data_IF_737584375634
#
_entry.id   IF_737584375634
#
_cell.length_a   1.000
_cell.length_b   1.000
_cell.length_c   1.000
_cell.angle_alpha   90.00
_cell.angle_beta   90.00
_cell.angle_gamma   90.00
#
_symmetry.space_group_name_H-M   'P 1'
#
loop_
_entity.id
_entity.type
_entity.pdbx_description
1 polymer ?
#
# COMPACT_ATOMS: atom_id res chain seq x y z
N UNK A 1 -9.08 66.47 1.25
CA UNK A 1 -7.64 65.48 0.91
C UNK A 1 -8.98 64.74 0.27
N UNK A 2 -8.72 64.12 -1.27
CA UNK A 2 -9.02 63.21 -1.60
C UNK A 2 -8.35 61.86 -1.24
N UNK A 3 -9.14 60.61 -0.79
CA UNK A 3 -8.33 59.41 -0.67
C UNK A 3 -7.50 59.57 -1.94
N UNK A 4 -6.70 58.25 -1.90
CA UNK A 4 -5.52 57.79 -2.41
C UNK A 4 -5.95 56.59 -3.73
N UNK A 5 -5.84 56.65 -5.08
CA UNK A 5 -6.30 55.90 -5.62
C UNK A 5 -6.20 54.61 -5.35
N UNK A 6 -5.22 54.20 -4.39
CA UNK A 6 -5.05 52.33 -3.85
C UNK A 6 -6.09 52.34 -2.38
N UNK A 7 -6.04 53.39 -2.05
CA UNK A 7 -7.28 53.50 -0.49
C UNK A 7 -8.65 53.65 -1.41
N UNK A 8 -8.79 53.93 -2.90
CA UNK A 8 -10.16 53.35 -3.49
C UNK A 8 -10.19 51.87 -4.19
N UNK A 9 -9.14 51.89 -4.51
CA UNK A 9 -9.06 50.10 -5.25
C UNK A 9 -9.54 49.34 -3.58
N UNK A 10 -8.72 50.02 -2.44
CA UNK A 10 -9.14 48.35 -1.28
C UNK A 10 -10.17 48.44 -0.94
N UNK A 11 -10.92 49.58 -0.97
CA UNK A 11 -12.65 49.84 -0.75
C UNK A 11 -13.39 48.96 -1.31
N UNK A 12 -13.31 49.42 -3.04
CA UNK A 12 -14.03 48.31 -3.93
C UNK A 12 -13.52 47.21 -3.76
N UNK A 13 -12.35 46.53 -3.49
CA UNK A 13 -12.25 45.31 -3.45
C UNK A 13 -13.10 44.98 -2.43
N UNK A 14 -12.82 45.04 -0.77
CA UNK A 14 -13.19 45.13 0.00
C UNK A 14 -14.98 44.68 -0.25
N UNK A 15 -15.47 45.81 -0.55
CA UNK A 15 -17.09 45.96 -0.89
C UNK A 15 -17.28 45.23 -1.82
N UNK A 16 -16.34 44.45 -2.84
CA UNK A 16 -16.58 43.14 -4.01
C UNK A 16 -16.70 42.35 -3.36
N UNK A 17 -16.17 41.97 -2.41
CA UNK A 17 -16.02 40.26 -1.51
C UNK A 17 -16.57 40.60 -0.29
N UNK A 18 -17.72 41.54 0.14
CA UNK A 18 -18.58 41.49 1.01
C UNK A 18 -20.30 41.42 0.36
N UNK A 19 -20.25 41.73 -1.02
CA UNK A 19 -21.23 41.98 -1.96
C UNK A 19 -20.95 40.26 -2.13
N UNK A 20 -19.94 39.61 -2.70
CA UNK A 20 -19.88 38.08 -3.35
C UNK A 20 -20.40 37.14 -1.89
N UNK A 21 -19.89 37.96 -0.96
CA UNK A 21 -20.42 36.90 0.31
C UNK A 21 -22.19 37.39 0.77
N UNK A 22 -22.21 38.53 0.29
CA UNK A 22 -23.87 38.31 0.45
C UNK A 22 -25.03 38.33 -0.54
N UNK A 23 -23.99 37.64 -1.87
CA UNK A 23 -24.77 37.07 -2.68
C UNK A 23 -26.12 35.77 -2.22
N UNK A 24 -27.33 35.92 -2.30
CA UNK A 24 -27.75 34.40 -1.79
C UNK A 24 -27.65 33.29 -2.65
N UNK A 25 -26.28 32.08 -2.27
CA UNK A 25 -26.37 31.07 -2.74
C UNK A 25 -27.34 30.14 -1.98
N UNK A 26 -28.37 30.27 -2.88
CA UNK A 26 -29.52 29.07 -2.82
C UNK A 26 -28.93 27.77 -3.27
N UNK A 27 -28.53 27.24 -1.99
CA UNK A 27 -28.07 25.86 -1.97
C UNK A 27 -28.49 24.92 -2.29
N UNK A 28 -28.41 24.24 -4.00
CA UNK A 28 -28.61 23.71 -4.65
C UNK A 28 -28.64 21.71 -4.27
N UNK A 29 -29.74 21.42 -3.50
CA UNK A 29 -29.22 20.44 -3.25
C UNK A 29 -30.54 19.47 -4.16
N UNK A 30 -29.88 18.23 -4.26
CA UNK A 30 -31.23 16.80 -4.94
C UNK A 30 -31.78 16.64 -4.38
N UNK A 31 -33.11 16.01 -4.32
CA UNK A 31 -33.90 15.56 -3.27
C UNK A 31 -33.34 14.46 -2.53
N UNK A 32 -32.62 13.62 -3.12
CA UNK A 32 -32.02 12.69 -2.40
C UNK A 32 -31.28 13.26 -0.87
N UNK A 33 -30.80 13.95 -1.66
CA UNK A 33 -29.79 14.72 -0.48
C UNK A 33 -30.64 15.39 0.93
N UNK A 34 -32.00 15.91 0.95
CA UNK A 34 -32.54 16.35 1.68
C UNK A 34 -32.12 17.42 2.48
N UNK A 35 -32.02 18.49 1.88
CA UNK A 35 -31.34 19.77 2.41
C UNK A 35 -29.88 19.73 2.86
N UNK A 36 -28.89 18.54 2.77
CA UNK A 36 -27.72 18.32 3.16
C UNK A 36 -27.75 17.37 4.27
N UNK A 37 -29.42 16.64 4.38
CA UNK A 37 -29.31 15.72 5.46
C UNK A 37 -28.35 14.56 5.46
N UNK A 38 -28.35 14.41 4.03
CA UNK A 38 -27.75 12.72 3.35
C UNK A 38 -27.01 13.62 2.27
N UNK A 39 -25.72 12.15 2.74
CA UNK A 39 -25.17 12.25 0.85
C UNK A 39 -25.72 11.10 -0.31
N UNK A 40 -25.78 11.88 -1.35
CA UNK A 40 -26.00 10.95 -2.40
C UNK A 40 -25.09 10.27 -3.16
N UNK A 41 -24.58 8.76 -3.34
CA UNK A 41 -23.58 8.01 -2.99
C UNK A 41 -23.91 7.05 -4.56
N UNK A 42 -25.21 7.18 -4.71
CA UNK A 42 -25.70 6.34 -5.25
C UNK A 42 -24.92 6.53 -7.69
N UNK A 43 -24.71 7.32 -7.49
CA UNK A 43 -24.04 7.46 -8.62
C UNK A 43 -22.51 7.08 -8.50
N UNK A 44 -22.40 7.40 -7.57
CA UNK A 44 -20.70 7.11 -7.10
C UNK A 44 -20.45 5.16 -6.92
N UNK A 45 -21.61 4.32 -6.46
CA UNK A 45 -21.82 3.38 -6.42
C UNK A 45 -21.94 2.82 -7.90
N UNK A 46 -22.40 3.01 -8.65
CA UNK A 46 -22.56 3.07 -10.11
C UNK A 46 -21.01 2.51 -10.75
N UNK A 47 -20.52 3.96 -10.34
CA UNK A 47 -18.83 3.97 -10.86
C UNK A 47 -17.89 3.17 -10.25
N UNK A 48 -18.13 3.03 -8.93
CA UNK A 48 -17.89 1.98 -8.12
C UNK A 48 -17.47 0.60 -8.95
N UNK A 49 -19.29 0.40 -9.10
CA UNK A 49 -18.89 -1.00 -9.52
C UNK A 49 -18.39 -1.71 -11.06
N UNK A 50 -17.88 -0.11 -11.59
CA UNK A 50 -17.27 -0.31 -12.73
C UNK A 50 -15.74 -0.66 -12.58
N UNK A 51 -15.25 -0.54 -11.36
CA UNK A 51 -13.55 -0.10 -10.68
C UNK A 51 -13.25 -1.65 -10.42
N UNK A 52 -11.90 -2.13 -11.23
CA UNK A 52 -11.40 -3.54 -10.50
C UNK A 52 -10.56 -3.33 -9.10
N UNK A 53 -10.39 -2.75 -8.29
CA UNK A 53 -9.79 -2.30 -6.62
C UNK A 53 -10.66 -2.70 -5.96
N UNK A 54 -11.47 -3.69 -6.34
CA UNK A 54 -12.47 -3.48 -4.81
C UNK A 54 -13.23 -5.11 -5.49
N UNK A 55 -12.74 -6.25 -6.54
CA UNK A 55 -12.72 -7.00 -6.89
C UNK A 55 -11.48 -8.13 -7.10
N UNK A 56 -11.58 -8.95 -6.42
CA UNK A 56 -10.57 -9.94 -6.45
C UNK A 56 -10.82 -11.05 -7.75
N UNK A 57 -10.30 -10.62 -9.01
CA UNK A 57 -10.72 -11.72 -10.33
C UNK A 57 -9.96 -12.93 -10.34
N UNK A 58 -9.51 -13.46 -9.10
CA UNK A 58 -8.82 -14.35 -8.81
C UNK A 58 -9.27 -15.84 -7.74
N UNK A 59 -9.59 -14.60 -7.11
CA UNK A 59 -10.61 -15.50 -5.44
C UNK A 59 -11.53 -16.19 -6.09
N UNK A 60 -11.34 -17.22 -5.57
CA UNK A 60 -12.59 -18.44 -5.52
C UNK A 60 -14.48 -18.11 -5.20
N UNK A 61 -14.11 -16.84 -4.33
CA UNK A 61 -15.28 -16.33 -4.09
C UNK A 61 -16.43 -15.51 -5.07
N UNK A 62 -15.78 -14.96 -6.11
CA UNK A 62 -16.19 -14.29 -6.81
C UNK A 62 -17.49 -14.85 -7.56
N UNK A 63 -17.72 -16.17 -8.21
CA UNK A 63 -18.40 -17.10 -9.01
C UNK A 63 -19.87 -17.19 -7.62
N UNK A 64 -19.92 -16.79 -6.83
CA UNK A 64 -20.69 -17.27 -5.81
C UNK A 64 -21.36 -15.51 -4.78
N UNK A 65 -20.95 -15.08 -4.84
CA UNK A 65 -20.72 -14.11 -4.03
C UNK A 65 -21.66 -12.57 -4.85
N UNK A 66 -21.52 -12.63 -6.10
CA UNK A 66 -21.89 -11.80 -7.47
C UNK A 66 -21.01 -10.33 -7.24
N UNK A 67 -21.77 -9.24 -7.88
CA UNK A 67 -21.39 -7.68 -7.76
C UNK A 67 -21.98 -7.13 -5.87
N UNK A 68 -20.87 -5.99 -5.04
CA UNK A 68 -21.34 -5.53 -4.24
C UNK A 68 -22.26 -4.91 -4.34
N UNK A 69 -23.42 -5.44 -2.97
CA UNK A 69 -24.58 -4.61 -3.04
C UNK A 69 -24.10 -2.96 -2.17
N UNK A 70 -25.00 -2.01 -2.33
CA UNK A 70 -24.99 -0.88 -2.22
C UNK A 70 -24.79 -0.56 -0.35
N UNK A 71 -24.91 -1.46 0.46
CA UNK A 71 -24.42 -1.68 1.46
C UNK A 71 -22.99 -2.32 1.49
N UNK A 72 -22.32 -3.23 1.19
CA UNK A 72 -21.21 -3.52 1.12
C UNK A 72 -19.76 -1.92 0.10
N UNK A 73 -20.83 -1.79 -0.38
CA UNK A 73 -20.26 -0.37 -1.33
C UNK A 73 -19.77 0.72 0.02
N UNK A 74 -20.93 1.05 1.07
CA UNK A 74 -20.47 1.87 1.80
C UNK A 74 -19.58 0.96 3.03
N UNK A 75 -19.77 -0.11 3.25
CA UNK A 75 -18.32 -0.27 4.01
C UNK A 75 -17.18 -0.81 3.43
N UNK A 76 -16.64 -0.01 2.21
CA UNK A 76 -15.56 -0.23 1.70
C UNK A 76 -15.23 1.08 1.16
N UNK A 77 -15.60 2.06 0.29
CA UNK A 77 -15.61 2.94 -0.46
C UNK A 77 -15.23 4.28 0.08
N UNK A 78 -15.00 4.05 1.82
CA UNK A 78 -13.83 5.49 2.30
C UNK A 78 -12.40 4.77 3.03
N UNK A 79 -12.06 3.53 2.79
CA UNK A 79 -11.06 2.66 2.48
C UNK A 79 -9.98 2.79 1.56
N UNK A 80 -9.04 3.81 1.13
CA UNK A 80 -8.36 4.35 0.28
C UNK A 80 -6.90 3.19 0.56
N UNK A 81 -6.73 3.05 1.43
CA UNK A 81 -5.49 2.83 2.20
C UNK A 81 -5.06 0.96 1.59
N UNK A 82 -6.55 0.48 1.51
CA UNK A 82 -6.77 -1.16 1.06
C UNK A 82 -6.58 -0.88 -0.34
N UNK A 83 -6.01 0.32 -1.24
CA UNK A 83 -6.20 -0.14 -2.40
C UNK A 83 -4.43 -0.62 -3.25
N UNK A 84 -4.85 -1.29 -3.99
CA UNK A 84 -3.60 -1.90 -4.24
C UNK A 84 -2.97 -0.21 -5.65
N UNK A 85 -1.36 -0.55 -5.16
CA UNK A 85 -1.38 0.65 -6.53
C UNK A 85 -1.71 0.28 -7.94
N UNK A 86 -1.44 -1.54 -8.04
CA UNK A 86 -1.86 -1.51 -9.50
C UNK A 86 -3.25 -1.53 -10.12
N UNK A 87 -4.32 -1.15 -9.03
CA UNK A 87 -5.39 -0.77 -9.77
C UNK A 87 -6.19 0.36 -9.51
N UNK A 88 -5.09 1.73 -8.89
CA UNK A 88 -4.92 2.56 -8.91
C UNK A 88 -4.68 3.69 -10.36
N UNK A 89 -5.46 3.26 -11.47
CA UNK A 89 -5.36 3.50 -12.79
C UNK A 89 -6.03 4.58 -13.02
N UNK A 90 -6.29 4.85 -14.01
CA UNK A 90 -7.20 6.36 -14.66
C UNK A 90 -8.53 6.27 -14.23
N UNK A 91 -8.81 5.44 -14.30
CA UNK A 91 -10.42 5.51 -13.85
C UNK A 91 -11.11 5.70 -12.69
N UNK A 92 -10.27 4.62 -11.71
CA UNK A 92 -9.76 4.94 -10.20
C UNK A 92 -9.77 6.16 -9.96
N UNK A 93 -8.60 7.12 -10.40
CA UNK A 93 -8.13 8.25 -9.83
C UNK A 93 -9.50 9.39 -10.44
N UNK A 94 -9.95 9.13 -11.65
CA UNK A 94 -11.11 10.04 -12.29
C UNK A 94 -12.32 9.84 -11.26
N UNK A 95 -12.55 8.11 -10.75
CA UNK A 95 -13.76 8.60 -9.74
C UNK A 95 -13.38 9.09 -8.32
N UNK A 96 -12.00 9.01 -8.04
CA UNK A 96 -11.74 9.66 -6.25
C UNK A 96 -12.02 10.82 -6.51
N UNK A 97 -11.28 11.70 -7.73
CA UNK A 97 -11.17 13.61 -8.01
C UNK A 97 -13.00 13.57 -7.75
N UNK A 98 -14.02 13.13 -8.36
CA UNK A 98 -14.63 13.47 -8.55
C UNK A 98 -16.10 13.12 -7.51
N UNK A 99 -15.40 11.93 -6.38
CA UNK A 99 -16.12 11.85 -4.87
C UNK A 99 -15.31 13.11 -4.26
N UNK A 100 -14.29 13.45 -4.50
CA UNK A 100 -13.57 14.82 -4.04
C UNK A 100 -14.05 15.98 -3.91
N UNK A 101 -14.97 16.20 -5.03
CA UNK A 101 -15.15 17.33 -5.60
C UNK A 101 -16.53 17.60 -5.34
N UNK A 102 -17.46 16.53 -5.30
CA UNK A 102 -18.29 16.09 -4.61
C UNK A 102 -18.77 16.49 -3.43
N UNK A 103 -18.14 15.63 -2.26
CA UNK A 103 -17.90 15.98 -1.07
C UNK A 103 -17.25 17.47 -0.36
N UNK A 104 -16.61 18.11 -1.19
CA UNK A 104 -16.13 19.19 -0.92
C UNK A 104 -17.32 20.41 -1.03
N UNK A 105 -17.69 20.34 -2.39
CA UNK A 105 -19.15 20.93 -2.59
C UNK A 105 -20.13 20.81 -2.06
N UNK A 106 -20.37 19.59 -1.48
CA UNK A 106 -21.38 19.52 -0.72
C UNK A 106 -21.03 20.04 0.84
N UNK A 107 -19.83 19.78 1.34
CA UNK A 107 -19.37 20.47 2.57
C UNK A 107 -19.58 21.80 2.29
N UNK A 108 -19.61 23.12 1.28
CA UNK A 108 -19.36 23.91 1.37
C UNK A 108 -20.66 25.07 1.37
N UNK A 109 -21.53 23.38 0.54
CA UNK A 109 -23.40 23.87 0.90
C UNK A 109 -23.44 23.53 2.33
N UNK A 110 -23.37 22.78 3.09
CA UNK A 110 -24.25 22.77 4.30
C UNK A 110 -23.68 23.20 5.23
N UNK A 111 -22.15 23.79 5.12
CA UNK A 111 -22.02 24.56 5.95
C UNK A 111 -20.81 25.41 5.85
N UNK A 112 -21.71 26.80 5.14
CA UNK A 112 -21.14 27.65 4.59
C UNK A 112 -20.48 28.22 5.36
N UNK A 113 -20.67 28.39 6.79
CA UNK A 113 -20.11 29.51 7.62
C UNK A 113 -18.23 28.93 8.15
N UNK A 114 -18.25 27.59 7.89
CA UNK A 114 -16.87 26.79 7.89
C UNK A 114 -16.13 27.33 6.93
N UNK A 115 -14.44 27.91 7.36
CA UNK A 115 -13.58 27.87 6.86
C UNK A 115 -13.17 26.73 6.08
N UNK A 116 -13.47 26.29 5.13
CA UNK A 116 -13.18 24.72 4.51
C UNK A 116 -11.69 25.15 3.93
N UNK A 117 -11.34 26.16 3.25
CA UNK A 117 -10.11 26.15 2.66
C UNK A 117 -8.90 25.61 3.80
N UNK A 118 -9.03 26.61 4.87
CA UNK A 118 -7.92 26.52 6.37
C UNK A 118 -8.05 24.89 6.88
N UNK A 119 -9.58 24.43 6.80
CA UNK A 119 -9.96 23.05 6.94
C UNK A 119 -8.84 22.11 5.98
N UNK A 120 -9.04 21.88 4.57
CA UNK A 120 -8.14 21.12 3.91
C UNK A 120 -6.56 21.54 3.70
N UNK A 121 -6.46 22.73 3.62
CA UNK A 121 -4.85 23.38 4.19
C UNK A 121 -4.27 22.25 5.28
N UNK A 122 -5.07 22.64 6.72
CA UNK A 122 -4.27 21.91 7.54
C UNK A 122 -4.52 20.45 7.56
N UNK A 123 -5.74 19.56 7.08
CA UNK A 123 -5.53 18.45 6.50
C UNK A 123 -4.34 17.99 5.49
N UNK A 124 -4.34 19.03 4.83
CA UNK A 124 -2.43 18.55 3.53
C UNK A 124 -1.28 18.75 4.28
N UNK A 125 -1.43 19.24 5.43
CA UNK A 125 -0.36 19.98 6.11
C UNK A 125 -0.01 18.72 7.38
N UNK A 126 -0.85 18.10 7.42
CA UNK A 126 -0.94 16.71 8.72
C UNK A 126 -0.51 15.41 7.98
N UNK A 127 -1.05 15.96 6.68
CA UNK A 127 -0.96 14.68 5.55
C UNK A 127 0.51 14.42 5.05
N UNK A 128 1.05 15.62 4.63
CA UNK A 128 2.63 16.02 3.99
C UNK A 128 3.72 15.74 5.36
N UNK A 129 2.89 16.13 6.78
CA UNK A 129 4.27 15.40 7.65
C UNK A 129 3.90 14.23 8.12
N UNK A 130 2.68 13.90 8.00
CA UNK A 130 3.21 11.94 8.08
C UNK A 130 3.61 11.17 6.91
N UNK A 131 3.68 12.00 5.63
CA UNK A 131 4.08 11.15 4.17
C UNK A 131 5.96 11.62 3.93
N UNK A 132 6.19 12.42 4.76
CA UNK A 132 7.57 12.94 5.11
C UNK A 132 8.17 11.74 6.22
N UNK A 133 7.24 11.41 7.06
CA UNK A 133 8.08 10.44 8.26
C UNK A 133 7.35 9.34 7.69
N UNK A 134 6.69 8.73 6.57
CA UNK A 134 6.71 7.32 6.42
C UNK A 134 5.40 6.53 6.45
N UNK A 135 5.06 7.72 7.33
CA UNK A 135 3.41 6.97 8.36
C UNK A 135 2.37 7.13 7.80
N UNK A 136 2.55 6.91 6.51
CA UNK A 136 1.19 6.80 5.28
C UNK A 136 0.26 4.87 5.28
N UNK A 137 -0.76 4.86 6.06
CA UNK A 137 -1.23 3.38 5.87
C UNK A 137 -1.50 3.11 4.13
N UNK A 138 -1.07 2.15 3.97
CA UNK A 138 -1.54 1.68 2.48
C UNK A 138 -0.43 2.41 1.47
N UNK A 139 0.31 2.96 1.79
CA UNK A 139 1.52 3.31 0.69
C UNK A 139 2.78 3.13 0.94
N UNK A 140 3.28 2.64 2.28
CA UNK A 140 4.57 1.71 1.86
C UNK A 140 4.46 0.12 2.77
N UNK A 141 4.90 0.01 1.24
CA UNK A 141 4.60 -2.16 0.93
C UNK A 141 5.89 -2.35 2.41
N UNK A 142 4.71 -3.38 2.91
CA UNK A 142 5.40 -4.24 3.87
C UNK A 142 6.71 -5.12 3.19
N UNK A 143 7.11 -4.87 1.97
CA UNK A 143 8.14 -5.15 0.85
C UNK A 143 9.23 -3.96 0.62
N UNK A 144 9.29 -3.68 1.05
CA UNK A 144 10.84 -3.02 0.61
C UNK A 144 11.17 -2.03 1.64
N UNK A 145 12.63 -2.38 2.35
CA UNK A 145 13.38 -1.64 3.22
C UNK A 145 13.34 -0.78 3.96
N UNK A 146 12.74 -0.32 5.60
CA UNK A 146 13.10 0.32 6.29
C UNK A 146 14.61 0.50 6.27
N UNK A 147 15.16 1.94 6.98
CA UNK A 147 16.70 1.89 6.79
C UNK A 147 17.07 0.71 7.87
N UNK A 148 17.75 0.34 7.80
CA UNK A 148 18.90 -0.70 8.85
C UNK A 148 19.49 -0.11 9.68
N UNK A 149 19.64 -0.25 11.15
CA UNK A 149 20.37 0.18 12.22
C UNK A 149 19.53 -0.75 13.30
N UNK A 150 19.07 -1.51 13.92
CA UNK A 150 19.43 -1.95 14.92
C UNK A 150 18.84 -3.79 15.07
N UNK A 151 17.76 -4.19 14.48
CA UNK A 151 17.36 -5.32 14.35
C UNK A 151 17.38 -6.34 13.37
N UNK A 152 18.01 -6.33 12.72
CA UNK A 152 18.45 -7.45 11.74
C UNK A 152 19.20 -8.53 11.98
N UNK A 153 20.13 -8.90 13.58
CA UNK A 153 20.26 -9.89 14.13
C UNK A 153 19.80 -11.17 14.15
N UNK A 154 18.25 -11.13 14.44
CA UNK A 154 17.78 -12.29 15.25
C UNK A 154 16.75 -13.17 14.35
N UNK A 155 16.07 -12.16 13.59
CA UNK A 155 14.94 -13.10 12.43
C UNK A 155 15.48 -13.81 10.96
N UNK A 156 16.60 -14.42 11.39
CA UNK A 156 17.31 -15.63 10.85
C UNK A 156 17.14 -16.86 11.39
N UNK A 157 17.11 -17.40 12.93
CA UNK A 157 17.51 -17.73 13.93
C UNK A 157 16.11 -17.90 14.35
N UNK A 158 15.79 -19.04 14.09
CA UNK A 158 13.99 -19.67 15.36
C UNK A 158 15.14 -19.95 16.31
N UNK A 159 15.11 -19.47 17.44
CA UNK A 159 15.59 -19.68 18.50
C UNK A 159 14.80 -20.98 19.18
N UNK A 160 15.29 -22.33 18.86
CA UNK A 160 14.51 -23.63 19.26
C UNK A 160 14.32 -23.41 20.98
N UNK A 161 14.85 -22.96 21.73
CA UNK A 161 15.00 -22.83 23.51
C UNK A 161 13.06 -22.23 23.39
N UNK A 162 12.40 -21.69 22.86
CA UNK A 162 11.32 -21.54 23.10
C UNK A 162 10.22 -22.33 23.03
N UNK A 163 10.52 -23.21 21.57
CA UNK A 163 9.77 -23.95 21.46
C UNK A 163 9.84 -25.60 21.86
N UNK A 164 8.44 -25.59 22.92
CA UNK A 164 8.66 -27.01 23.82
C UNK A 164 8.02 -28.50 22.91
N UNK A 165 7.46 -28.72 21.38
CA UNK A 165 7.05 -29.41 20.70
C UNK A 165 7.71 -28.99 19.41
N UNK A 166 7.88 -30.49 18.45
CA UNK A 166 7.66 -30.14 17.24
C UNK A 166 6.36 -29.77 16.47
N UNK A 167 5.25 -29.57 17.32
CA UNK A 167 3.74 -29.01 16.86
C UNK A 167 3.52 -27.72 16.98
N UNK A 168 4.41 -26.94 17.99
CA UNK A 168 4.69 -25.48 18.26
C UNK A 168 5.44 -24.98 17.26
N UNK A 169 6.48 -25.57 16.66
CA UNK A 169 7.40 -25.44 15.37
C UNK A 169 6.16 -25.15 13.38
N UNK A 170 5.60 -26.58 14.05
CA UNK A 170 4.26 -26.74 12.79
C UNK A 170 3.34 -25.58 12.68
N UNK A 171 2.74 -24.85 13.58
CA UNK A 171 2.63 -23.40 13.71
C UNK A 171 3.62 -22.11 13.18
N UNK A 172 4.47 -22.13 13.08
CA UNK A 172 5.29 -21.14 12.16
C UNK A 172 5.20 -21.30 10.52
N UNK A 173 4.58 -22.49 10.43
CA UNK A 173 4.28 -22.42 9.13
C UNK A 173 5.56 -22.77 7.94
N UNK A 174 5.91 -23.05 6.99
CA UNK A 174 6.28 -23.88 6.25
C UNK A 174 7.72 -23.32 6.12
N UNK A 175 7.69 -21.92 5.40
CA UNK A 175 8.22 -21.09 4.76
C UNK A 175 9.64 -20.45 6.23
N UNK A 176 9.16 -20.36 6.77
CA UNK A 176 9.97 -20.28 8.66
C UNK A 176 10.75 -21.38 9.18
N UNK A 177 10.51 -22.50 9.05
CA UNK A 177 10.99 -23.80 9.09
C UNK A 177 11.85 -24.12 7.43
N UNK A 178 11.54 -23.92 6.60
CA UNK A 178 12.70 -24.10 6.17
C UNK A 178 13.92 -23.12 5.30
N UNK A 179 13.57 -21.36 6.28
CA UNK A 179 14.11 -20.71 6.30
C UNK A 179 15.36 -21.10 7.95
N UNK A 180 14.65 -21.67 8.65
CA UNK A 180 15.76 -21.75 9.46
C UNK A 180 16.65 -23.09 10.11
N UNK A 181 16.12 -24.05 8.79
CA UNK A 181 16.54 -25.45 8.47
C UNK A 181 17.40 -24.74 7.65
N UNK A 182 17.43 -24.02 6.69
CA UNK A 182 18.50 -23.43 5.76
C UNK A 182 19.68 -22.50 6.24
N UNK A 183 19.20 -21.70 7.23
CA UNK A 183 20.19 -20.80 8.14
C UNK A 183 21.23 -22.48 9.44
N UNK A 184 20.60 -23.18 9.45
CA UNK A 184 21.19 -24.21 10.14
C UNK A 184 22.01 -24.86 9.48
N UNK A 185 21.97 -25.09 8.07
CA UNK A 185 22.44 -25.61 7.19
C UNK A 185 22.53 -27.29 7.04
N UNK A 186 20.79 -27.57 7.59
CA UNK A 186 20.35 -28.59 7.48
C UNK A 186 19.10 -28.46 5.95
N UNK A 187 18.74 -30.12 5.47
CA UNK A 187 18.19 -30.36 3.82
C UNK A 187 16.55 -29.73 4.76
N UNK A 188 15.96 -28.79 3.71
CA UNK A 188 14.96 -27.94 3.85
C UNK A 188 13.72 -28.64 2.67
N UNK A 189 13.98 -30.01 3.00
CA UNK A 189 13.02 -30.84 2.21
C UNK A 189 11.98 -31.54 2.78
N UNK A 190 11.02 -31.88 2.78
CA UNK A 190 9.65 -32.49 3.07
C UNK A 190 8.35 -32.50 3.45
N UNK A 191 7.65 -32.84 4.00
CA UNK A 191 6.18 -32.44 4.01
C UNK A 191 6.56 -31.47 5.97
N UNK A 192 5.53 -30.62 5.97
CA UNK A 192 5.63 -29.51 6.54
C UNK A 192 5.92 -30.60 8.20
N UNK A 193 5.44 -31.19 8.70
CA UNK A 193 5.95 -31.89 10.16
C UNK A 193 7.39 -32.44 9.77
N UNK A 194 8.08 -33.18 8.63
CA UNK A 194 8.90 -33.67 8.70
C UNK A 194 10.15 -33.05 8.56
N UNK A 195 9.53 -30.99 8.64
CA UNK A 195 10.55 -29.87 8.41
C UNK A 195 10.91 -29.00 10.22
N UNK A 196 9.73 -29.68 10.75
CA UNK A 196 9.63 -29.17 12.02
C UNK A 196 9.90 -30.07 13.28
N UNK A 197 10.01 -31.39 12.88
CA UNK A 197 10.56 -32.91 13.68
C UNK A 197 12.24 -32.75 13.39
N UNK A 198 12.30 -32.17 12.12
CA UNK A 198 14.18 -32.05 11.89
C UNK A 198 14.69 -31.20 12.25
N UNK A 199 13.65 -30.18 12.58
CA UNK A 199 14.63 -28.63 13.02
C UNK A 199 14.15 -29.11 14.57
N UNK A 200 13.28 -29.72 15.22
CA UNK A 200 13.31 -30.08 16.74
C UNK A 200 14.98 -31.06 17.12
N UNK A 201 14.76 -31.77 16.06
CA UNK A 201 15.77 -33.01 16.64
C UNK A 201 17.03 -32.39 16.97
N UNK A 202 17.60 -31.28 16.58
CA UNK A 202 19.04 -30.55 16.19
C UNK A 202 18.85 -29.53 17.60
N UNK A 203 17.99 -29.69 18.58
CA UNK A 203 17.36 -28.76 19.72
C UNK A 203 18.37 -29.36 20.70
N UNK A 204 19.87 -28.39 21.20
CA UNK A 204 20.60 -29.28 22.19
C UNK A 204 21.66 -29.63 22.19
N UNK A 205 21.32 -30.58 20.52
CA UNK A 205 22.84 -30.89 19.92
C UNK A 205 23.93 -30.32 19.24
N UNK A 206 25.36 -30.81 19.60
CA UNK A 206 25.97 -29.88 18.89
C UNK A 206 26.18 -30.07 17.37
N UNK A 207 27.00 -29.39 16.37
CA UNK A 207 27.15 -29.56 15.28
C UNK A 207 27.44 -31.10 14.87
N UNK A 208 28.42 -32.02 15.66
CA UNK A 208 29.37 -33.12 15.32
C UNK A 208 27.86 -34.39 15.68
N UNK A 209 27.08 -33.77 16.53
CA UNK A 209 25.92 -35.37 16.53
C UNK A 209 24.64 -35.25 15.83
N UNK A 210 24.93 -34.14 15.05
CA UNK A 210 23.78 -34.21 13.98
C UNK A 210 24.08 -35.23 12.74
N UNK A 211 23.06 -36.23 12.48
CA UNK A 211 23.29 -37.21 11.22
C UNK A 211 23.82 -36.41 10.12
N UNK A 212 24.87 -37.12 9.15
CA UNK A 212 25.36 -36.60 8.05
C UNK A 212 23.94 -36.84 6.70
N UNK A 213 23.09 -37.66 7.24
CA UNK A 213 21.74 -37.60 6.11
C UNK A 213 20.59 -36.08 6.54
N UNK A 214 20.79 -35.26 7.16
CA UNK A 214 20.27 -34.28 7.29
C UNK A 214 20.98 -33.43 7.03
N UNK A 215 22.22 -32.86 7.35
CA UNK A 215 23.18 -31.92 6.65
C UNK A 215 23.09 -31.63 5.40
N UNK A 216 22.97 -30.52 5.17
CA UNK A 216 22.33 -30.28 3.07
C UNK A 216 23.89 -30.75 3.03
N UNK A 217 24.32 -31.19 1.72
CA UNK A 217 25.35 -30.85 0.84
C UNK A 217 26.17 -29.62 0.41
N UNK A 218 27.40 -29.27 0.61
CA UNK A 218 27.80 -27.76 -0.19
C UNK A 218 27.61 -27.90 -1.58
N UNK A 219 26.88 -27.44 -2.23
CA UNK A 219 27.16 -26.85 -3.24
C UNK A 219 27.43 -25.64 -3.52
N UNK A 220 28.63 -25.14 -4.12
CA UNK A 220 29.18 -24.14 -4.72
C UNK A 220 28.26 -23.07 -5.20
N UNK A 221 28.23 -21.77 -5.15
CA UNK A 221 27.68 -20.59 -5.27
C UNK A 221 27.50 -20.74 -6.65
N UNK A 222 26.64 -20.19 -7.81
CA UNK A 222 26.78 -19.53 -8.82
C UNK A 222 27.50 -18.30 -8.89
N UNK A 223 28.16 -17.69 -9.45
CA UNK A 223 28.60 -16.58 -9.00
C UNK A 223 27.79 -16.08 -10.49
N UNK A 224 27.37 -15.28 -10.35
CA UNK A 224 26.80 -14.60 -11.12
C UNK A 224 26.84 -12.44 -11.20
N UNK A 225 27.94 -11.94 -12.31
CA UNK A 225 28.42 -10.43 -12.30
C UNK A 225 30.02 -10.95 -12.36
N UNK A 226 30.53 -10.47 -13.78
CA UNK A 226 31.57 -9.29 -13.56
C UNK A 226 31.69 -8.92 -15.37
N UNK A 227 31.80 -8.55 -15.69
CA UNK A 227 31.68 -7.30 -17.11
C UNK A 227 32.86 -7.19 -17.35
N UNK A 228 33.40 -7.07 -18.60
CA UNK A 228 34.49 -6.52 -19.55
C UNK A 228 34.15 -7.50 -21.04
N UNK A 229 34.38 -6.38 -21.77
CA UNK A 229 34.88 -6.95 -23.44
C UNK A 229 36.24 -6.99 -23.97
N UNK A 230 36.81 -7.97 -24.58
CA UNK A 230 38.40 -7.67 -25.21
C UNK A 230 37.94 -7.11 -26.20
N UNK A 231 38.44 -6.59 -26.93
CA UNK A 231 38.77 -5.59 -28.49
C UNK A 231 40.29 -6.49 -28.53
N UNK A 232 40.55 -6.04 -30.27
CA UNK A 232 41.72 -6.45 -30.47
C UNK A 232 42.39 -7.58 -31.19
N UNK A 233 41.67 -7.97 -32.34
CA UNK A 233 43.03 -7.91 -33.59
C UNK A 233 43.78 -9.16 -33.87
N UNK A 234 43.63 -10.03 -34.81
CA UNK A 234 44.78 -9.98 -36.01
C UNK A 234 43.86 -10.80 -37.27
N UNK A 235 43.33 -9.87 -38.04
CA UNK A 235 43.49 -10.56 -39.79
C UNK A 235 45.31 -11.07 -40.09
N UNK A 236 45.63 -11.01 -40.85
CA UNK A 236 44.84 -11.90 -42.27
C UNK A 236 44.74 -13.27 -43.08
N UNK A 237 44.60 -13.72 -43.87
CA UNK A 237 44.39 -14.71 -45.48
C UNK A 237 42.99 -14.83 -46.13
N UNK A 238 43.24 -13.46 -47.46
CA UNK A 238 43.74 -14.41 -48.31
C UNK A 238 42.57 -15.48 -49.40
N UNK A 239 42.88 -14.91 -50.89
CA UNK A 239 42.22 -16.24 -51.69
C UNK A 239 40.32 -16.60 -52.07
N UNK A 240 39.59 -15.41 -52.87
CA UNK A 240 39.38 -15.65 -54.34
C UNK A 240 38.62 -16.46 -54.79
N UNK A 241 38.20 -16.28 -55.63
CA UNK A 241 36.48 -16.99 -56.51
C UNK A 241 35.94 -16.04 -56.57
#
# INVERSE_FOLDING_TARGET
KFPSQGAVQLAQREEALVAALLEPRDAEFAGEEMFGKYLDLTAFHERFLNLRCFYDPEGEDFQERGAPDYGDFLDVFWKFDGVEEREKKAAYRRYVADLHSYLVDFFRRTQPLVDLEELLKQAMEDFEAMWSRGNVSGWYREEAEAPAAAAEGQMRTIDLKTFHTASDLHSLGRDRLKEGLQAAGLKAGGTLEQLAERLFSTKGKSWEEIPKKIKAKKSSPTAAAAAAPPAAGKRPREAEG
#
